data_IF_666847911394
#
_entry.id   IF_666847911394
#
_cell.length_a   1.000
_cell.length_b   1.000
_cell.length_c   1.000
_cell.angle_alpha   90.00
_cell.angle_beta   90.00
_cell.angle_gamma   90.00
#
_symmetry.space_group_name_H-M   'P 1'
#
loop_
_entity.id
_entity.type
_entity.pdbx_description
1 polymer ?
#
# COMPACT_ATOMS: atom_id res chain seq x y z
N UNK A 1 -9.50 -18.55 28.66
CA UNK A 1 -8.15 -18.37 27.45
C UNK A 1 -9.25 -18.04 26.55
N UNK A 2 -9.59 -17.10 26.37
CA UNK A 2 -10.73 -16.44 25.26
C UNK A 2 -10.45 -16.40 23.58
N UNK A 3 -11.14 -17.11 23.18
CA UNK A 3 -10.65 -17.87 21.65
C UNK A 3 -11.06 -16.64 20.78
N UNK A 4 -10.67 -15.75 20.26
CA UNK A 4 -10.80 -14.49 18.84
C UNK A 4 -11.50 -15.46 18.01
N UNK A 5 -12.52 -14.77 17.62
CA UNK A 5 -13.30 -15.60 16.74
C UNK A 5 -12.88 -15.75 15.32
N UNK A 6 -12.83 -17.19 15.07
CA UNK A 6 -12.07 -17.54 13.81
C UNK A 6 -11.94 -16.74 12.42
N UNK A 7 -13.19 -15.71 12.59
CA UNK A 7 -13.56 -14.96 11.21
C UNK A 7 -12.73 -13.66 11.14
N UNK A 8 -12.10 -13.15 12.85
CA UNK A 8 -11.50 -11.95 12.62
C UNK A 8 -9.28 -12.23 11.82
N UNK A 9 -9.80 -13.79 12.36
CA UNK A 9 -8.49 -13.87 11.59
C UNK A 9 -8.19 -14.11 10.43
N UNK A 10 -9.58 -14.13 9.96
CA UNK A 10 -9.58 -14.29 7.97
C UNK A 10 -9.14 -12.87 7.25
N UNK A 11 -9.21 -12.03 7.74
CA UNK A 11 -9.61 -10.90 7.38
C UNK A 11 -7.97 -9.76 8.42
N UNK A 12 -7.02 -10.34 7.90
CA UNK A 12 -5.60 -9.74 8.63
C UNK A 12 -4.77 -9.95 7.57
N UNK A 13 -4.02 -9.25 7.88
CA UNK A 13 -2.59 -9.11 7.11
C UNK A 13 -1.43 -9.30 8.24
N UNK A 14 -0.60 -10.71 8.03
CA UNK A 14 0.56 -10.47 9.28
C UNK A 14 1.64 -11.17 8.41
N UNK A 15 2.46 -11.33 9.50
CA UNK A 15 4.26 -11.66 9.64
C UNK A 15 4.34 -11.89 10.38
N UNK A 16 5.10 -13.77 10.84
CA UNK A 16 5.90 -14.36 11.85
C UNK A 16 7.33 -14.51 11.45
N UNK A 17 7.96 -14.08 12.55
CA UNK A 17 9.46 -14.13 12.57
C UNK A 17 9.93 -14.21 11.00
N UNK A 18 9.27 -13.12 10.29
CA UNK A 18 9.93 -12.82 8.72
C UNK A 18 10.84 -11.87 8.59
N UNK A 19 11.86 -12.77 7.77
CA UNK A 19 13.59 -11.97 7.35
C UNK A 19 13.49 -11.67 5.88
N UNK A 20 13.58 -10.50 5.54
CA UNK A 20 14.09 -10.73 4.20
C UNK A 20 15.47 -10.04 3.74
N UNK A 21 15.91 -10.94 3.27
CA UNK A 21 17.57 -10.15 2.87
C UNK A 21 17.71 -10.74 1.45
N UNK A 22 18.34 -9.05 0.74
CA UNK A 22 18.34 -8.93 -0.63
C UNK A 22 19.90 -8.72 -0.95
N UNK A 23 19.94 -9.34 -2.20
CA UNK A 23 21.82 -9.06 -2.84
C UNK A 23 22.04 -7.59 -2.56
N UNK A 24 22.90 -7.56 -2.66
CA UNK A 24 23.77 -5.81 -2.60
C UNK A 24 25.39 -5.71 -2.85
N UNK A 25 25.63 -4.72 -3.65
CA UNK A 25 26.66 -4.86 -3.95
C UNK A 25 28.22 -5.07 -3.18
N UNK A 26 27.96 -4.97 -1.85
CA UNK A 26 29.25 -5.58 -0.87
C UNK A 26 28.57 -7.06 -0.48
N UNK A 27 27.61 -7.47 -0.77
CA UNK A 27 26.98 -8.52 -0.42
C UNK A 27 25.66 -8.80 0.40
N UNK A 28 25.18 -10.04 0.88
CA UNK A 28 23.93 -9.74 1.25
C UNK A 28 22.93 -8.89 2.17
N UNK A 29 21.94 -8.19 2.09
CA UNK A 29 21.73 -7.08 3.18
C UNK A 29 20.25 -7.22 3.87
N UNK A 30 20.46 -7.19 5.27
CA UNK A 30 19.48 -7.70 5.49
C UNK A 30 18.09 -6.32 5.89
N UNK A 31 16.87 -6.69 5.15
CA UNK A 31 16.15 -5.61 5.13
C UNK A 31 15.02 -5.32 6.15
N UNK A 32 14.59 -6.13 6.28
CA UNK A 32 13.67 -6.86 7.57
C UNK A 32 14.33 -8.16 8.39
N UNK A 33 14.45 -8.17 9.54
CA UNK A 33 14.78 -9.26 10.22
C UNK A 33 13.53 -9.46 11.10
N UNK A 34 13.35 -10.57 11.46
CA UNK A 34 12.70 -11.02 12.59
C UNK A 34 11.37 -10.53 12.54
N UNK A 35 10.63 -9.95 11.54
CA UNK A 35 9.49 -9.14 11.44
C UNK A 35 8.29 -10.33 11.87
N UNK A 36 7.40 -9.85 13.06
CA UNK A 36 6.35 -10.37 13.63
C UNK A 36 5.50 -9.04 14.33
N UNK A 37 4.15 -9.01 13.24
CA UNK A 37 2.82 -7.95 12.81
C UNK A 37 1.40 -8.72 13.17
N UNK A 38 0.46 -8.38 13.38
CA UNK A 38 -0.58 -8.33 12.39
C UNK A 38 -1.66 -7.43 12.33
N UNK A 39 -2.06 -6.92 10.92
CA UNK A 39 -2.62 -5.36 11.00
C UNK A 39 -4.28 -6.16 10.45
N UNK A 40 -4.97 -5.57 11.88
CA UNK A 40 -6.27 -6.26 11.95
C UNK A 40 -7.15 -4.68 11.47
N UNK A 41 -6.72 -3.59 11.49
CA UNK A 41 -7.47 -2.40 11.29
C UNK A 41 -7.70 -2.39 9.57
N UNK A 42 -8.97 -1.34 9.80
CA UNK A 42 -9.28 -0.81 8.79
C UNK A 42 -8.40 -0.37 7.78
N UNK A 43 -7.66 0.66 8.37
CA UNK A 43 -6.25 1.27 7.76
C UNK A 43 -5.37 1.76 8.95
N UNK A 44 -4.51 0.66 8.59
CA UNK A 44 -2.85 0.89 8.84
C UNK A 44 -1.50 2.09 8.45
N UNK A 45 -0.93 2.28 8.91
CA UNK A 45 -0.35 3.84 8.37
C UNK A 45 1.19 2.81 8.61
N UNK A 46 1.95 2.44 7.89
CA UNK A 46 3.32 2.24 8.00
C UNK A 46 4.48 3.33 7.81
N UNK A 47 5.10 3.71 8.81
CA UNK A 47 6.04 5.41 9.16
C UNK A 47 7.63 4.97 8.94
N UNK A 48 8.20 5.33 8.88
CA UNK A 48 9.67 5.20 9.03
C UNK A 48 10.73 6.32 8.33
N UNK A 49 11.96 5.82 8.43
CA UNK A 49 12.88 7.04 7.31
C UNK A 49 12.76 6.53 6.18
N UNK A 50 13.73 7.13 5.03
CA UNK A 50 14.35 6.31 3.58
C UNK A 50 14.67 5.03 3.58
N UNK A 51 14.53 4.32 2.89
CA UNK A 51 15.44 2.97 3.40
C UNK A 51 15.41 1.91 4.60
N UNK A 52 14.00 2.49 5.40
CA UNK A 52 14.04 1.63 6.07
C UNK A 52 13.20 -0.14 6.32
N UNK A 53 12.94 -0.06 5.34
CA UNK A 53 12.29 -1.88 4.45
C UNK A 53 10.71 -1.72 4.60
N UNK A 54 10.20 -0.11 4.95
CA UNK A 54 8.28 -0.22 4.77
C UNK A 54 7.98 -0.38 3.49
N UNK A 55 8.39 -0.68 1.77
CA UNK A 55 8.37 -0.72 0.59
C UNK A 55 8.46 -2.02 0.67
N UNK A 56 9.32 -2.34 1.37
CA UNK A 56 9.81 -4.84 1.39
C UNK A 56 8.58 -4.98 2.18
N UNK A 57 8.27 -4.88 3.53
CA UNK A 57 7.18 -4.87 4.29
C UNK A 57 6.00 -5.25 3.38
N UNK A 58 5.15 -3.99 2.85
CA UNK A 58 4.35 -4.02 2.23
C UNK A 58 3.93 -5.09 0.72
N UNK A 59 5.38 -4.92 0.25
CA UNK A 59 5.19 -6.13 -1.04
C UNK A 59 5.63 -7.44 -0.88
N UNK A 60 5.71 -7.35 0.78
CA UNK A 60 5.27 -9.06 1.33
C UNK A 60 3.69 -9.72 0.59
N UNK A 61 2.70 -8.96 1.20
CA UNK A 61 1.75 -9.24 1.16
C UNK A 61 1.14 -9.45 0.11
N UNK A 62 1.72 -8.81 -0.70
CA UNK A 62 1.12 -9.16 -2.33
C UNK A 62 2.23 -10.06 -3.27
N UNK A 63 3.17 -10.71 -2.93
CA UNK A 63 4.12 -11.60 -3.41
C UNK A 63 4.81 -10.68 -4.37
N UNK A 64 5.11 -10.01 -4.45
CA UNK A 64 6.03 -8.97 -4.99
C UNK A 64 7.58 -9.09 -4.18
N UNK A 65 7.39 -9.23 -3.03
CA UNK A 65 9.07 -9.69 -2.44
C UNK A 65 8.71 -11.53 -1.68
N UNK A 66 9.52 -12.05 -1.74
CA UNK A 66 9.50 -13.46 -0.85
C UNK A 66 10.25 -13.16 -0.01
N UNK A 67 9.85 -13.71 1.58
CA UNK A 67 10.88 -13.78 2.56
C UNK A 67 11.91 -14.92 2.44
N UNK A 68 13.08 -14.36 3.61
CA UNK A 68 14.01 -15.25 3.32
C UNK A 68 13.95 -16.46 4.10
N UNK A 69 12.71 -16.08 5.24
CA UNK A 69 12.97 -16.89 6.25
C UNK A 69 11.00 -16.14 6.98
N UNK A 70 10.45 -17.37 8.10
CA UNK A 70 9.24 -17.12 8.28
C UNK A 70 8.49 -17.38 7.90
N UNK A 71 6.69 -16.45 8.08
CA UNK A 71 5.99 -16.87 7.19
C UNK A 71 4.81 -15.38 7.12
N UNK A 72 4.20 -15.53 5.96
CA UNK A 72 2.98 -14.48 6.01
C UNK A 72 2.14 -14.45 5.46
N UNK A 73 0.78 -14.09 6.13
CA UNK A 73 -0.41 -14.48 5.68
C UNK A 73 -1.20 -13.28 5.16
N UNK A 74 -2.00 -13.33 4.44
CA UNK A 74 -2.53 -11.80 3.35
C UNK A 74 -3.79 -12.54 3.47
N UNK A 75 -4.98 -12.14 4.46
CA UNK A 75 -6.20 -12.58 4.61
C UNK A 75 -6.25 -14.40 4.54
N UNK A 76 -5.93 -15.02 5.18
CA UNK A 76 -6.16 -16.06 5.30
C UNK A 76 -4.79 -16.64 4.44
N UNK A 77 -4.76 -16.39 2.85
CA UNK A 77 -3.91 -16.73 2.13
C UNK A 77 -2.47 -16.82 2.03
N UNK A 78 -1.57 -17.39 2.17
CA UNK A 78 0.01 -17.80 2.00
C UNK A 78 0.65 -17.17 0.56
N UNK A 79 1.18 -16.16 0.26
CA UNK A 79 1.82 -15.05 -0.82
C UNK A 79 2.66 -15.80 -0.79
N UNK A 80 3.14 -16.64 -0.45
CA UNK A 80 4.61 -17.60 -1.38
C UNK A 80 4.21 -18.64 -1.65
N UNK A 81 3.12 -19.76 -1.36
CA UNK A 81 2.72 -20.85 -1.93
C UNK A 81 1.50 -20.50 -2.87
N UNK A 82 1.18 -19.61 -2.62
CA UNK A 82 -0.36 -18.92 -3.65
C UNK A 82 -0.15 -17.52 -4.20
N UNK A 83 0.69 -16.93 -4.73
CA UNK A 83 0.71 -15.88 -5.18
C UNK A 83 -0.19 -15.69 -5.96
N UNK A 84 -0.72 -16.15 -6.74
CA UNK A 84 -1.64 -15.64 -7.64
C UNK A 84 -2.78 -15.18 -7.05
N UNK A 85 -3.36 -16.39 -5.44
CA UNK A 85 -4.48 -15.82 -5.13
C UNK A 85 -4.40 -14.33 -3.94
N UNK A 86 -3.18 -14.46 -3.82
CA UNK A 86 -2.42 -13.41 -2.94
C UNK A 86 -2.81 -11.94 -3.92
N UNK A 87 -2.19 -11.78 -4.94
CA UNK A 87 -2.40 -10.73 -6.09
C UNK A 87 -3.64 -10.79 -6.21
N UNK A 88 -4.93 -11.62 -6.02
CA UNK A 88 -6.52 -11.39 -6.51
C UNK A 88 -7.11 -10.66 -5.32
N UNK A 89 -6.33 -10.75 -4.40
CA UNK A 89 -7.21 -10.00 -3.34
C UNK A 89 -6.55 -8.62 -2.63
N UNK A 90 -5.28 -8.27 -3.20
CA UNK A 90 -4.68 -7.35 -3.13
C UNK A 90 -4.24 -6.58 -4.26
N UNK A 91 -5.22 -5.18 -4.20
CA UNK A 91 -4.19 -4.02 -4.90
C UNK A 91 -3.47 -3.62 -4.44
N UNK A 92 -2.20 -3.09 -5.75
CA UNK A 92 -1.12 -2.44 -4.98
C UNK A 92 -0.91 -1.12 -5.87
N UNK A 93 -0.78 -0.37 -5.14
CA UNK A 93 -0.30 1.26 -6.14
C UNK A 93 1.30 1.90 -5.75
N UNK A 94 1.88 1.38 -6.35
CA UNK A 94 3.81 2.04 -6.52
C UNK A 94 3.76 3.42 -6.12
N UNK A 95 4.63 3.46 -5.10
CA UNK A 95 5.35 5.36 -5.41
C UNK A 95 5.47 5.76 -6.94
N UNK A 96 5.44 5.07 -7.66
CA UNK A 96 5.86 5.54 -9.55
C UNK A 96 5.09 5.03 -10.35
N UNK A 97 4.24 6.06 -10.45
CA UNK A 97 3.05 5.91 -11.22
C UNK A 97 3.24 5.21 -12.78
N UNK A 98 4.71 5.86 -13.12
CA UNK A 98 4.81 5.17 -14.37
C UNK A 98 5.37 4.39 -14.65
N UNK A 99 5.54 3.01 -13.41
CA UNK A 99 5.78 1.99 -13.67
C UNK A 99 4.75 0.73 -13.51
N UNK A 100 3.38 1.37 -13.30
CA UNK A 100 2.34 0.97 -13.28
C UNK A 100 1.31 1.00 -14.53
N UNK A 101 1.28 2.22 -14.67
CA UNK A 101 0.39 2.83 -16.04
C UNK A 101 1.68 1.92 -17.16
N UNK A 102 0.50 1.24 -17.89
CA UNK A 102 0.80 0.45 -19.55
C UNK A 102 0.07 0.78 -20.62
N UNK A 103 -0.60 1.68 -20.46
CA UNK A 103 -1.57 2.49 -21.70
C UNK A 103 -1.33 3.47 -21.39
N UNK A 104 -1.86 3.89 -23.13
CA UNK A 104 -1.48 5.39 -23.84
C UNK A 104 -2.17 6.83 -22.98
N UNK A 105 -3.48 5.90 -22.89
CA UNK A 105 -4.64 7.07 -22.05
C UNK A 105 -5.08 6.39 -20.55
N UNK A 106 -5.33 7.22 -19.69
CA UNK A 106 -5.94 6.82 -18.78
C UNK A 106 -7.52 5.89 -18.69
N UNK A 107 -8.15 5.95 -19.44
CA UNK A 107 -9.55 5.10 -19.64
C UNK A 107 -9.38 3.44 -19.94
N UNK A 108 -7.84 3.54 -20.94
CA UNK A 108 -7.83 2.09 -21.41
C UNK A 108 -6.84 1.64 -20.16
N UNK A 109 -6.02 2.16 -19.84
CA UNK A 109 -5.50 1.99 -18.92
C UNK A 109 -6.87 1.06 -17.36
N UNK A 110 -7.72 1.83 -17.25
CA UNK A 110 -8.47 1.19 -16.14
C UNK A 110 -9.08 -0.06 -16.74
N UNK A 111 -9.23 0.43 -18.14
CA UNK A 111 -10.25 -1.01 -19.23
C UNK A 111 -9.38 -2.35 -19.09
N UNK A 112 -7.85 -1.82 -19.03
CA UNK A 112 -6.98 -2.97 -19.28
C UNK A 112 -7.21 -4.17 -17.76
N UNK A 113 -7.37 -3.46 -16.49
CA UNK A 113 -7.70 -3.90 -15.29
C UNK A 113 -9.36 -4.64 -15.32
N UNK A 114 -9.91 -3.80 -15.91
CA UNK A 114 -11.66 -4.27 -15.97
C UNK A 114 -11.40 -5.37 -16.56
N UNK A 115 -10.81 -5.73 -17.90
CA UNK A 115 -10.93 -6.97 -18.78
C UNK A 115 -11.51 -8.44 -18.76
N UNK A 116 -10.97 -8.74 -17.49
CA UNK A 116 -11.46 -10.12 -16.63
C UNK A 116 -12.67 -9.89 -15.99
N UNK A 117 -13.23 -8.77 -16.08
CA UNK A 117 -14.87 -8.88 -15.32
C UNK A 117 -15.48 -8.70 -16.21
N UNK A 118 -15.44 -7.49 -17.05
CA UNK A 118 -16.30 -6.80 -17.75
C UNK A 118 -15.87 -7.38 -19.62
N UNK A 119 -16.78 -8.29 -19.81
CA UNK A 119 -16.50 -8.76 -21.31
C UNK A 119 -17.07 -7.41 -22.45
N UNK A 120 -17.89 -6.92 -22.15
CA UNK A 120 -18.71 -6.00 -23.15
C UNK A 120 -17.35 -4.95 -23.07
N UNK A 121 -17.41 -4.11 -24.41
CA UNK A 121 -16.57 -2.87 -24.36
C UNK A 121 -16.83 -1.54 -23.95
N UNK A 122 -18.61 -1.09 -24.49
CA UNK A 122 -18.96 0.02 -23.96
C UNK A 122 -19.26 -0.02 -22.51
N UNK A 123 -19.73 -0.98 -21.90
CA UNK A 123 -19.94 -1.07 -20.82
C UNK A 123 -18.52 -0.96 -19.63
N UNK A 124 -17.26 -1.82 -20.21
CA UNK A 124 -16.27 -1.34 -19.68
C UNK A 124 -15.08 0.00 -19.31
N UNK A 125 -15.61 0.74 -21.07
CA UNK A 125 -15.49 2.12 -21.19
C UNK A 125 -16.12 3.13 -20.37
N UNK A 126 -17.45 2.91 -19.98
CA UNK A 126 -18.26 3.66 -18.85
C UNK A 126 -17.89 3.18 -17.37
N UNK A 127 -17.38 2.24 -16.95
CA UNK A 127 -16.91 1.59 -16.23
C UNK A 127 -15.22 2.27 -15.75
N UNK A 128 -14.38 2.34 -16.81
CA UNK A 128 -13.52 3.26 -16.59
C UNK A 128 -13.83 4.65 -16.38
N UNK A 129 -14.90 5.39 -17.22
CA UNK A 129 -14.55 7.13 -17.13
C UNK A 129 -15.61 6.87 -15.74
N UNK A 130 -16.32 6.50 -15.17
CA UNK A 130 -16.80 6.44 -13.74
C UNK A 130 -15.71 6.58 -12.85
N UNK A 131 -14.84 5.63 -12.81
CA UNK A 131 -13.56 5.75 -12.03
C UNK A 131 -12.60 6.80 -12.20
N UNK A 132 -12.53 7.00 -13.71
CA UNK A 132 -11.90 8.41 -13.90
C UNK A 132 -12.29 9.49 -12.85
N UNK A 133 -13.88 9.61 -13.45
CA UNK A 133 -14.39 10.55 -12.37
C UNK A 133 -14.68 10.77 -10.91
N UNK A 134 -14.48 9.87 -9.92
CA UNK A 134 -14.24 9.37 -8.91
C UNK A 134 -13.01 10.12 -8.45
N UNK A 135 -11.96 10.30 -8.94
CA UNK A 135 -10.66 10.80 -8.91
C UNK A 135 -10.68 12.26 -9.56
N UNK A 136 -11.91 12.41 -9.90
CA UNK A 136 -11.42 13.76 -10.46
C UNK A 136 -10.47 14.03 -11.84
N UNK A 137 -10.54 12.87 -12.57
CA UNK A 137 -9.99 12.93 -13.75
C UNK A 137 -11.02 12.57 -15.13
N UNK A 138 -12.22 12.90 -15.02
CA UNK A 138 -13.01 12.43 -16.01
C UNK A 138 -12.69 13.64 -17.71
N UNK A 139 -12.56 14.62 -17.50
CA UNK A 139 -12.20 15.00 -18.31
C UNK A 139 -10.82 14.89 -19.20
N UNK A 140 -10.07 14.14 -18.77
CA UNK A 140 -8.49 13.90 -18.80
C UNK A 140 -8.59 11.86 -19.34
N UNK A 141 -10.23 11.41 -19.50
CA UNK A 141 -10.06 10.16 -20.00
C UNK A 141 -8.85 9.35 -21.28
N UNK A 142 -9.65 10.57 -21.91
CA UNK A 142 -8.94 10.03 -23.49
C UNK A 142 -7.59 11.08 -23.87
N UNK A 143 -7.10 11.75 -22.89
CA UNK A 143 -5.53 12.39 -22.97
C UNK A 143 -4.59 11.26 -23.25
N UNK A 144 -3.69 11.87 -23.51
CA UNK A 144 -2.29 11.17 -23.72
C UNK A 144 -2.07 10.73 -22.03
N UNK A 145 -1.31 9.73 -21.81
CA UNK A 145 -1.02 9.75 -20.24
C UNK A 145 0.10 10.63 -19.93
N UNK A 146 1.41 10.82 -21.05
CA UNK A 146 2.46 11.55 -21.34
C UNK A 146 2.41 13.14 -20.59
N UNK A 147 0.89 13.89 -21.07
CA UNK A 147 0.17 14.99 -20.49
C UNK A 147 -0.05 15.23 -19.62
N UNK A 148 -0.33 14.34 -18.43
CA UNK A 148 -0.88 14.29 -17.03
C UNK A 148 0.37 14.25 -16.06
N UNK A 149 0.24 15.61 -15.28
CA UNK A 149 1.21 15.21 -14.28
C UNK A 149 1.47 14.14 -13.26
N UNK A 150 2.70 14.45 -12.83
CA UNK A 150 2.86 13.12 -11.74
C UNK A 150 1.48 12.73 -11.00
N UNK A 151 1.18 13.55 -10.23
CA UNK A 151 -0.23 13.22 -9.28
C UNK A 151 -1.19 13.05 -10.25
N UNK A 152 -1.85 13.49 -10.81
CA UNK A 152 -2.53 13.11 -11.94
C UNK A 152 -2.13 11.46 -12.52
N UNK A 153 -1.64 10.87 -12.97
CA UNK A 153 -0.70 10.00 -13.37
C UNK A 153 -1.12 8.76 -11.98
N UNK A 154 -0.59 9.78 -10.74
CA UNK A 154 -0.90 8.51 -9.16
C UNK A 154 -2.53 8.49 -9.10
N UNK A 155 -3.35 8.88 -8.99
CA UNK A 155 -4.51 9.01 -9.35
C UNK A 155 -5.06 7.94 -10.60
N UNK A 156 -4.96 8.31 -11.58
CA UNK A 156 -5.09 7.11 -12.63
C UNK A 156 -4.92 5.44 -12.08
N UNK A 157 -3.23 5.38 -11.96
CA UNK A 157 -2.77 4.15 -11.31
C UNK A 157 -4.02 3.83 -10.05
N UNK A 158 -3.99 4.40 -8.98
CA UNK A 158 -4.99 4.57 -7.66
C UNK A 158 -6.32 3.90 -8.50
N UNK A 159 -7.12 4.53 -9.63
CA UNK A 159 -8.45 4.29 -10.19
C UNK A 159 -8.27 3.11 -10.69
N UNK A 160 -7.38 2.18 -11.53
CA UNK A 160 -7.04 1.52 -12.39
C UNK A 160 -6.95 0.13 -11.38
N UNK A 161 -6.23 0.04 -10.17
CA UNK A 161 -6.17 -0.65 -8.85
C UNK A 161 -7.75 -0.83 -8.45
N UNK A 162 -8.23 0.15 -8.42
CA UNK A 162 -9.86 0.26 -7.52
C UNK A 162 -10.77 -0.72 -8.11
N UNK A 163 -10.73 0.05 -9.31
CA UNK A 163 -11.75 -0.44 -10.27
C UNK A 163 -11.90 -2.52 -10.29
N UNK A 164 -10.83 -2.97 -10.00
CA UNK A 164 -10.94 -4.40 -9.93
C UNK A 164 -11.44 -4.86 -8.64
N UNK A 165 -11.71 -3.62 -7.40
CA UNK A 165 -12.26 -4.32 -6.38
C UNK A 165 -11.50 -5.40 -5.64
N UNK A 166 -10.20 -4.86 -5.40
CA UNK A 166 -9.55 -5.96 -4.12
C UNK A 166 -9.85 -5.93 -2.38
N UNK A 167 -9.89 -6.69 -2.07
CA UNK A 167 -9.98 -7.14 -0.86
C UNK A 167 -9.09 -6.28 0.51
N UNK A 168 -7.88 -5.88 -0.27
CA UNK A 168 -6.70 -5.26 0.63
C UNK A 168 -6.34 -4.04 -0.40
N UNK A 169 -6.29 -3.04 -0.14
CA UNK A 169 -5.39 -1.91 -0.72
C UNK A 169 -4.30 -1.41 -0.51
N UNK A 170 -2.92 -1.94 -0.64
CA UNK A 170 -1.68 -1.27 -0.74
C UNK A 170 -1.30 -0.33 -1.03
N UNK A 171 -0.73 0.79 -0.57
CA UNK A 171 0.09 2.02 -1.19
C UNK A 171 1.09 2.30 -0.53
N UNK A 172 1.90 2.68 -1.22
CA UNK A 172 3.51 2.95 -1.38
C UNK A 172 3.79 3.88 -1.48
N UNK A 173 3.72 5.16 -0.10
CA UNK A 173 4.28 6.81 -0.47
C UNK A 173 2.98 7.14 -1.95
N UNK A 174 1.84 6.99 -1.27
CA UNK A 174 0.77 7.52 -1.84
C UNK A 174 0.55 9.08 -2.34
N UNK A 175 0.97 9.78 -1.84
CA UNK A 175 1.10 11.39 -1.31
C UNK A 175 2.22 12.05 -2.07
N UNK A 176 3.47 11.39 -2.30
CA UNK A 176 4.88 12.16 -2.70
C UNK A 176 4.98 13.18 -4.28
N UNK A 177 3.74 12.50 -4.89
CA UNK A 177 3.86 13.13 -6.32
C UNK A 177 2.58 13.93 -6.52
N UNK A 178 2.18 14.24 -5.23
CA UNK A 178 0.60 14.96 -5.36
C UNK A 178 0.65 16.31 -4.41
N UNK A 179 0.07 17.64 -5.09
CA UNK A 179 -0.42 18.53 -4.82
C UNK A 179 -1.30 18.88 -3.59
N UNK A 180 -1.37 19.91 -2.58
CA UNK A 180 -2.28 19.83 -1.50
C UNK A 180 -3.73 19.55 -1.82
N UNK A 181 -4.05 19.98 -3.55
CA UNK A 181 -5.32 19.40 -4.00
C UNK A 181 -5.95 18.30 -3.69
N UNK A 182 -4.90 17.54 -4.17
CA UNK A 182 -5.48 15.65 -4.82
C UNK A 182 -4.85 15.58 -4.05
N UNK A 183 -4.12 15.58 -2.67
CA UNK A 183 -3.97 14.77 -1.21
C UNK A 183 -4.82 15.28 -0.42
N UNK A 184 -5.76 16.50 -0.47
CA UNK A 184 -6.66 16.17 0.59
C UNK A 184 -8.06 15.16 -0.38
N UNK A 185 -8.16 15.16 -1.94
CA UNK A 185 -9.28 14.28 -2.22
C UNK A 185 -9.04 13.02 -2.40
N UNK A 186 -7.24 12.65 -2.58
CA UNK A 186 -7.36 10.94 -1.85
C UNK A 186 -7.04 10.83 -0.31
N UNK A 187 -7.06 11.52 0.43
CA UNK A 187 -7.73 11.10 2.08
C UNK A 187 -9.22 10.90 1.78
N UNK A 188 -10.10 11.73 1.18
CA UNK A 188 -11.34 11.55 1.36
C UNK A 188 -12.01 11.08 0.73
N UNK A 189 -11.22 10.30 -1.11
CA UNK A 189 -11.19 8.65 -1.60
C UNK A 189 -11.22 8.06 -0.20
N UNK A 190 -10.14 7.64 0.31
CA UNK A 190 -9.47 6.72 0.93
C UNK A 190 -10.40 6.19 2.04
N UNK A 191 -10.99 7.21 2.80
CA UNK A 191 -11.92 7.28 3.72
C UNK A 191 -13.26 7.02 3.65
N UNK A 192 -13.42 6.88 2.68
CA UNK A 192 -15.02 6.22 2.15
C UNK A 192 -14.73 4.57 1.40
N UNK A 193 -13.10 4.46 1.39
CA UNK A 193 -13.25 2.62 0.70
C UNK A 193 -13.55 1.87 2.05
N UNK A 194 -14.17 0.61 1.33
CA UNK A 194 -14.42 -0.09 2.18
C UNK A 194 -13.09 -1.48 2.56
N UNK A 195 -12.35 -1.38 1.83
CA UNK A 195 -11.44 -2.22 2.03
C UNK A 195 -10.28 -1.94 2.68
N UNK A 196 -9.89 -3.09 3.78
CA UNK A 196 -8.42 -2.89 3.97
C UNK A 196 -7.36 -2.55 3.61
N UNK A 197 -6.52 -1.45 4.39
CA UNK A 197 -5.50 0.03 3.63
C UNK A 197 -3.89 -0.50 4.58
N UNK A 198 -3.11 -0.94 3.72
CA UNK A 198 -2.16 -0.63 4.47
C UNK A 198 -1.35 0.21 3.69
N UNK A 199 -0.74 1.13 4.08
CA UNK A 199 -0.54 2.44 3.67
C UNK A 199 1.04 3.10 3.93
N UNK A 200 2.21 3.11 3.20
CA UNK A 200 3.35 3.19 3.73
C UNK A 200 3.50 4.93 3.80
N UNK A 201 4.07 5.56 4.42
CA UNK A 201 3.81 7.41 4.11
C UNK A 201 4.82 7.78 4.96
N UNK A 202 5.58 9.16 4.43
CA UNK A 202 6.19 9.97 5.32
C UNK A 202 5.32 11.00 5.44
N UNK A 203 4.35 11.22 5.29
CA UNK A 203 3.22 12.16 5.39
C UNK A 203 2.65 11.61 6.60
N UNK A 204 2.83 12.11 8.02
CA UNK A 204 2.38 12.33 9.28
C UNK A 204 0.54 12.74 8.85
N UNK A 205 0.34 13.65 8.68
CA UNK A 205 -1.07 13.64 8.67
C UNK A 205 -2.14 12.97 7.76
N UNK A 206 -1.41 12.36 6.94
CA UNK A 206 -2.37 10.97 6.35
C UNK A 206 -2.35 9.52 7.74
N UNK A 207 -0.96 9.62 7.74
CA UNK A 207 -0.91 8.48 8.99
C UNK A 207 -1.60 9.37 9.95
N UNK A 208 -2.06 10.43 10.24
CA UNK A 208 -2.61 10.27 11.67
C UNK A 208 -4.23 10.27 11.13
N UNK A 209 -4.69 9.82 10.24
CA UNK A 209 -6.10 9.23 9.77
C UNK A 209 -6.38 7.82 9.72
N UNK A 210 -5.42 6.79 10.22
CA UNK A 210 -4.86 5.58 10.33
C UNK A 210 -5.72 5.04 11.90
N UNK A 211 -6.02 3.81 11.59
CA UNK A 211 -6.77 3.73 12.87
C UNK A 211 -5.56 2.94 13.66
N UNK A 212 -4.83 2.48 13.02
CA UNK A 212 -3.20 2.07 13.33
C UNK A 212 -2.06 2.34 13.18
N UNK A 213 -0.71 2.59 13.50
CA UNK A 213 0.40 3.07 13.27
C UNK A 213 1.72 1.99 13.66
N UNK A 214 2.30 1.64 12.58
CA UNK A 214 3.23 1.26 12.38
C UNK A 214 4.72 1.60 12.43
N UNK A 215 5.81 1.78 13.24
CA UNK A 215 7.40 2.53 13.27
C UNK A 215 7.80 1.42 12.45
N UNK A 216 8.76 1.70 11.09
CA UNK A 216 9.81 0.74 10.66
C UNK A 216 11.35 0.91 10.81
N UNK A 217 12.25 1.03 11.61
CA UNK A 217 13.54 1.31 11.33
C UNK A 217 14.20 0.13 12.19
N UNK A 218 15.76 0.00 11.32
CA UNK A 218 16.55 -0.73 11.91
C UNK A 218 16.32 -2.09 11.59
N UNK A 219 15.65 -2.23 9.98
CA UNK A 219 14.97 -3.85 10.02
C UNK A 219 14.16 -4.34 10.79
N UNK A 220 13.84 -3.37 11.78
CA UNK A 220 12.19 -3.96 12.69
C UNK A 220 11.09 -2.90 12.72
N UNK A 221 9.73 -3.40 13.22
CA UNK A 221 8.94 -2.75 14.04
C UNK A 221 9.08 -2.57 15.17
N UNK A 222 9.40 -1.00 15.45
CA UNK A 222 10.02 -0.75 16.64
C UNK A 222 8.76 0.23 17.33
N UNK A 223 8.11 0.25 16.72
CA UNK A 223 6.90 0.74 17.65
C UNK A 223 5.43 0.40 16.68
N UNK A 224 4.14 -0.22 17.38
CA UNK A 224 2.95 0.11 16.69
C UNK A 224 1.66 0.23 18.02
N UNK A 225 0.59 1.01 17.69
CA UNK A 225 -0.81 1.49 18.10
C UNK A 225 -1.20 2.37 17.65
N UNK A 226 -2.20 3.00 18.28
CA UNK A 226 -3.02 3.97 17.99
C UNK A 226 -2.22 5.75 17.70
N UNK A 227 -2.71 6.41 16.33
CA UNK A 227 -2.08 7.35 15.85
C UNK A 227 -1.16 8.44 16.82
N UNK A 228 -2.31 8.72 17.94
CA UNK A 228 -1.99 9.30 18.90
C UNK A 228 -0.38 9.33 19.72
N UNK A 229 -0.57 8.29 19.74
CA UNK A 229 0.64 7.29 21.13
C UNK A 229 1.87 7.22 19.88
N UNK A 230 1.91 6.83 18.89
CA UNK A 230 2.59 6.65 18.20
C UNK A 230 3.55 7.79 17.10
N UNK A 231 2.72 8.48 16.73
CA UNK A 231 2.87 9.58 15.83
C UNK A 231 4.37 10.56 16.37
N UNK A 232 3.62 10.77 18.35
CA UNK A 232 4.58 11.95 18.41
C UNK A 232 5.73 11.41 19.11
N UNK A 233 6.23 9.62 19.49
CA UNK A 233 6.97 8.95 19.84
C UNK A 233 8.33 9.15 18.66
N UNK A 234 7.36 8.83 16.98
CA UNK A 234 8.05 8.56 15.88
C UNK A 234 8.39 9.76 15.70
N UNK A 235 7.73 11.21 16.31
CA UNK A 235 8.77 12.78 16.10
C UNK A 235 9.94 12.74 17.06
N UNK A 236 9.57 12.73 18.16
CA UNK A 236 10.95 12.75 19.29
C UNK A 236 12.39 11.99 18.81
N UNK A 237 11.53 10.92 18.17
CA UNK A 237 13.02 10.01 17.38
C UNK A 237 13.93 10.37 16.57
N UNK A 238 12.80 11.05 15.53
CA UNK A 238 13.66 12.03 14.28
C UNK A 238 14.24 13.43 14.73
N UNK A 239 14.21 13.82 16.06
CA UNK A 239 15.11 15.32 16.73
C UNK A 239 16.15 14.24 17.60
N UNK A 240 15.62 13.31 18.54
CA UNK A 240 16.90 12.82 19.55
C UNK A 240 17.70 11.98 19.03
N UNK A 241 17.52 11.23 17.60
CA UNK A 241 17.70 9.80 17.22
C UNK A 241 17.36 8.47 17.87
N UNK A 242 17.12 7.24 16.74
CA UNK A 242 16.22 5.98 16.93
C UNK A 242 16.60 5.53 18.28
N UNK A 243 15.80 4.45 19.14
CA UNK A 243 16.30 3.43 19.93
C UNK A 243 17.39 2.44 19.39
N UNK A 244 18.30 2.36 19.87
CA UNK A 244 19.69 1.39 18.91
C UNK A 244 20.41 2.24 18.80
N UNK A 245 20.06 3.28 17.75
CA UNK A 245 22.09 4.19 17.68
C UNK A 245 22.54 4.85 18.72
N UNK A 246 23.46 4.41 18.39
CA UNK A 246 24.76 5.01 19.25
C UNK A 246 24.49 6.74 19.26
N UNK A 247 24.67 7.22 20.32
CA UNK A 247 24.90 9.19 20.30
C UNK A 247 26.35 8.85 19.73
#
# INVERSE_FOLDING_TARGET
>A
MDGEPRSARRESLSCTDVTVTVDGPRGPVTVLDRISCEFTARRTAVIGLNGSGKSTLLRLFNALVTPSSGAVRTHGVDPVASPKDARSRVGFVFTDPASQILMPTPVEDIELSLRRRVRDRTEREEQAVQWLRRVGLADRAHHSVFDLSGGERQLVALAAVLAVDPRVLVLDEPTTLLDLRNRLRLRELLEGLPQQQLISTHDLELASTAQHVAVVHGAGIIAQGPPEEVIPRYRAWCETGFPGEAA
#
